data_IF_247093270786
#
_entry.id   IF_247093270786
#
_cell.length_a   1.000
_cell.length_b   1.000
_cell.length_c   1.000
_cell.angle_alpha   90.00
_cell.angle_beta   90.00
_cell.angle_gamma   90.00
#
_symmetry.space_group_name_H-M   'P 1'
#
loop_
_entity.id
_entity.type
_entity.pdbx_description
1 polymer ?
#
# COMPACT_ATOMS: atom_id res chain seq x y z
N UNK A 1 8.32 16.75 -17.99
CA UNK A 1 7.07 16.97 -18.72
C UNK A 1 7.40 16.26 -20.39
N UNK A 2 6.11 16.08 -20.51
CA UNK A 2 5.80 15.61 -22.00
C UNK A 2 6.50 16.11 -23.08
N UNK A 3 6.94 15.11 -24.26
CA UNK A 3 7.65 15.90 -25.40
C UNK A 3 6.30 16.80 -26.20
N UNK A 4 7.08 17.37 -27.30
CA UNK A 4 5.34 18.35 -28.13
C UNK A 4 4.83 17.28 -28.94
N UNK A 5 3.85 17.33 -28.76
CA UNK A 5 2.35 16.26 -28.94
C UNK A 5 2.56 14.97 -27.89
N UNK A 6 2.92 14.96 -27.41
CA UNK A 6 2.79 13.86 -26.62
C UNK A 6 2.36 14.28 -24.65
N UNK A 7 1.50 13.50 -24.32
CA UNK A 7 1.00 13.75 -22.76
C UNK A 7 0.97 12.41 -21.96
N UNK A 8 1.43 12.91 -20.88
CA UNK A 8 1.79 11.64 -19.43
C UNK A 8 0.44 11.26 -19.24
N UNK A 9 0.62 10.08 -19.43
CA UNK A 9 -0.63 9.59 -18.26
C UNK A 9 -0.01 8.40 -17.21
N UNK A 10 -0.48 9.04 -15.85
CA UNK A 10 -0.16 8.48 -14.66
C UNK A 10 -1.15 7.18 -13.89
N UNK A 11 -0.46 6.41 -13.28
CA UNK A 11 -1.63 5.40 -13.18
C UNK A 11 -1.34 4.97 -11.90
N UNK A 12 -1.55 4.85 -10.15
CA UNK A 12 -1.09 5.16 -9.53
C UNK A 12 -2.06 3.74 -8.29
N UNK A 13 -1.68 3.26 -7.53
CA UNK A 13 -2.10 2.11 -6.80
C UNK A 13 -2.85 2.88 -5.60
N UNK A 14 -3.95 2.78 -5.42
CA UNK A 14 -4.86 3.29 -4.33
C UNK A 14 -4.68 1.92 -3.01
N UNK A 15 -3.50 2.20 -2.02
CA UNK A 15 -3.46 1.95 -0.69
C UNK A 15 -2.99 0.75 -1.20
N UNK A 16 -2.37 0.21 -1.86
CA UNK A 16 -1.68 -1.51 -2.64
C UNK A 16 -1.77 -1.99 -1.16
N UNK A 17 -0.84 -1.52 0.15
CA UNK A 17 -0.13 -2.20 0.96
C UNK A 17 -1.28 -2.56 1.81
N UNK A 18 -2.56 -1.59 2.17
CA UNK A 18 -3.43 -1.49 2.87
C UNK A 18 -4.65 -3.00 2.48
N UNK A 19 -4.85 -2.91 0.89
CA UNK A 19 -4.92 -4.23 0.26
C UNK A 19 -4.59 -5.63 0.64
N UNK A 20 -3.36 -5.66 0.29
CA UNK A 20 -2.05 -6.65 0.21
C UNK A 20 -2.52 -7.31 1.73
N UNK A 21 -2.33 -5.95 2.80
CA UNK A 21 -2.68 -6.53 3.99
C UNK A 21 -4.04 -7.21 4.50
N UNK A 22 -4.81 -6.58 3.92
CA UNK A 22 -6.85 -7.04 3.90
C UNK A 22 -6.39 -8.80 3.30
N UNK A 23 -6.02 -8.86 2.29
CA UNK A 23 -5.62 -9.92 2.10
C UNK A 23 -5.19 -11.22 2.48
N UNK A 24 -4.10 -10.72 2.89
CA UNK A 24 -3.52 -11.68 3.66
C UNK A 24 -3.55 -12.01 5.23
N UNK A 25 -4.09 -11.36 5.72
CA UNK A 25 -4.53 -11.46 7.51
C UNK A 25 -6.09 -12.49 7.48
N UNK A 26 -7.09 -12.10 6.34
CA UNK A 26 -8.07 -12.62 5.87
C UNK A 26 -9.31 -11.81 6.97
N UNK A 27 -8.94 -10.29 7.40
CA UNK A 27 -9.80 -9.49 8.37
C UNK A 27 -10.88 -9.12 7.78
N UNK A 28 -11.76 -9.89 7.90
CA UNK A 28 -13.45 -9.73 7.57
C UNK A 28 -13.59 -8.14 7.20
N UNK A 29 -13.71 -7.10 8.84
CA UNK A 29 -13.40 -6.15 8.66
C UNK A 29 -12.99 -4.93 7.27
N UNK A 30 -11.58 -5.70 7.37
CA UNK A 30 -10.81 -4.55 6.96
C UNK A 30 -11.42 -4.89 5.18
N UNK A 31 -11.64 -6.39 4.74
CA UNK A 31 -11.83 -6.50 3.42
C UNK A 31 -13.26 -5.95 3.36
N UNK A 32 -14.02 -6.50 4.41
CA UNK A 32 -15.68 -5.47 3.58
C UNK A 32 -15.68 -4.11 3.44
N UNK A 33 -14.25 -3.24 4.59
CA UNK A 33 -14.53 -1.94 3.77
C UNK A 33 -13.37 -1.51 2.28
N UNK A 34 -12.93 -2.88 1.67
CA UNK A 34 -12.50 -2.26 0.71
C UNK A 34 -13.68 -2.89 -0.49
N UNK A 35 -14.10 -4.01 -0.30
CA UNK A 35 -15.26 -4.33 -1.09
C UNK A 35 -16.54 -3.54 -1.31
N UNK A 36 -16.93 -2.44 -0.65
CA UNK A 36 -17.90 -1.77 0.06
C UNK A 36 -17.63 -0.71 -1.12
N UNK A 37 -16.35 -0.13 -1.15
CA UNK A 37 -15.87 1.02 -1.37
C UNK A 37 -15.64 2.12 -0.90
N UNK A 38 -15.55 1.90 0.51
CA UNK A 38 -15.09 2.68 1.57
C UNK A 38 -13.94 3.34 1.81
N UNK A 39 -13.69 4.52 2.28
CA UNK A 39 -12.43 4.98 2.34
C UNK A 39 -12.07 4.73 3.75
N UNK A 40 -10.99 3.29 3.87
CA UNK A 40 -10.54 2.68 4.90
C UNK A 40 -9.92 3.82 6.32
N UNK A 41 -9.12 4.78 5.26
CA UNK A 41 -8.49 5.76 6.96
C UNK A 41 -10.30 6.66 7.17
N UNK A 42 -11.20 6.74 6.83
CA UNK A 42 -12.58 7.46 7.10
C UNK A 42 -13.14 6.74 8.00
N UNK A 43 -13.15 5.07 7.69
CA UNK A 43 -13.63 4.11 8.36
C UNK A 43 -12.84 3.95 9.80
N UNK A 44 -11.76 4.03 9.57
CA UNK A 44 -11.06 3.76 11.27
C UNK A 44 -10.88 4.96 11.69
N UNK A 45 -10.47 6.11 11.28
CA UNK A 45 -10.93 7.56 11.99
C UNK A 45 -12.75 7.23 12.66
N UNK A 46 -13.60 6.83 11.54
CA UNK A 46 -14.89 6.91 12.71
C UNK A 46 -14.54 5.92 13.93
N UNK A 47 -13.88 4.78 13.98
CA UNK A 47 -13.75 3.91 14.98
C UNK A 47 -13.02 4.11 15.67
N UNK A 48 -11.64 4.73 15.71
CA UNK A 48 -10.33 5.08 16.47
C UNK A 48 -11.28 6.39 17.37
N UNK A 49 -11.96 7.65 16.72
CA UNK A 49 -12.81 8.54 17.65
C UNK A 49 -14.07 8.83 17.79
N UNK A 50 -14.38 7.26 17.92
CA UNK A 50 -16.05 7.05 18.35
C UNK A 50 -16.86 7.85 17.68
N UNK A 51 -16.83 8.25 16.18
CA UNK A 51 -18.32 8.99 15.68
C UNK A 51 -18.77 8.58 14.40
N UNK A 52 -19.37 8.80 13.87
CA UNK A 52 -19.99 8.47 12.27
C UNK A 52 -19.26 9.12 11.37
N UNK A 53 -19.05 7.75 10.30
CA UNK A 53 -18.03 8.49 9.45
C UNK A 53 -18.26 9.71 8.08
N UNK A 54 -19.78 10.31 8.24
CA UNK A 54 -19.95 11.40 7.82
C UNK A 54 -19.31 12.30 8.71
N UNK A 55 -19.08 12.59 9.96
CA UNK A 55 -18.67 13.28 10.71
C UNK A 55 -17.01 13.16 11.12
N UNK A 56 -16.45 12.58 10.27
CA UNK A 56 -15.06 12.17 9.94
C UNK A 56 -14.32 13.95 9.41
N UNK A 57 -13.56 14.76 9.89
CA UNK A 57 -12.69 15.68 9.08
C UNK A 57 -11.72 15.23 8.15
N UNK A 58 -11.34 16.27 7.65
CA UNK A 58 -9.93 15.96 6.64
C UNK A 58 -8.94 15.64 7.83
N UNK A 59 -8.49 15.94 8.45
CA UNK A 59 -7.62 16.28 9.55
C UNK A 59 -7.96 14.99 10.18
N UNK A 60 -8.85 14.45 10.84
CA UNK A 60 -9.19 13.33 11.42
C UNK A 60 -8.96 12.18 10.25
N UNK A 61 -9.29 11.84 8.71
CA UNK A 61 -8.79 11.28 8.26
C UNK A 61 -7.31 10.82 8.41
N UNK A 62 -6.51 12.00 8.20
CA UNK A 62 -4.88 12.50 7.99
C UNK A 62 -4.68 11.85 8.80
N UNK A 63 -4.80 11.77 10.22
CA UNK A 63 -4.74 11.09 11.66
C UNK A 63 -5.13 9.65 11.51
N UNK A 64 -6.04 9.07 10.46
CA UNK A 64 -5.82 8.14 10.86
C UNK A 64 -4.84 7.21 9.50
N UNK A 65 -4.39 7.90 8.71
CA UNK A 65 -4.18 7.28 7.67
C UNK A 65 -2.45 7.22 8.07
N UNK A 66 -1.83 8.45 9.25
CA UNK A 66 -0.76 7.81 10.03
C UNK A 66 -0.97 6.97 10.83
N UNK A 67 -2.08 6.83 11.34
CA UNK A 67 -1.90 5.22 12.32
C UNK A 67 -2.58 3.90 11.86
N UNK A 68 -3.09 3.92 10.51
CA UNK A 68 -3.14 2.66 10.00
C UNK A 68 -1.65 2.54 9.14
N UNK A 69 -0.70 2.97 8.37
CA UNK A 69 0.49 2.58 8.26
C UNK A 69 1.72 2.76 9.22
N UNK A 70 0.92 3.35 10.45
CA UNK A 70 1.94 3.39 11.24
C UNK A 70 1.71 1.93 12.45
N UNK A 71 0.88 1.36 12.79
CA UNK A 71 0.13 0.09 12.67
C UNK A 71 1.14 -1.00 12.06
N UNK A 72 0.97 -0.68 10.77
CA UNK A 72 1.75 -1.70 9.66
C UNK A 72 3.19 -1.23 9.64
N UNK A 73 3.88 -0.74 10.07
CA UNK A 73 5.29 -0.34 9.67
C UNK A 73 5.43 -0.70 11.28
N UNK A 74 4.74 -1.60 12.06
CA UNK A 74 5.32 -1.67 13.62
C UNK A 74 5.24 -0.64 14.56
N UNK A 75 4.98 0.72 14.28
CA UNK A 75 4.67 1.91 15.53
C UNK A 75 4.49 1.91 16.65
N UNK A 76 5.20 1.97 17.96
CA UNK A 76 4.31 1.68 18.89
C UNK A 76 4.15 2.74 19.76
N UNK A 77 3.33 3.09 20.45
CA UNK A 77 2.49 4.50 21.18
C UNK A 77 3.39 5.57 21.42
N UNK A 78 4.79 5.34 21.37
CA UNK A 78 5.25 6.01 21.85
C UNK A 78 5.58 6.98 20.29
N UNK A 79 6.45 6.24 19.58
CA UNK A 79 6.24 6.91 17.66
C UNK A 79 5.27 7.81 17.52
N UNK A 80 4.01 6.98 17.51
CA UNK A 80 2.71 7.06 17.05
C UNK A 80 2.34 8.66 17.62
N UNK A 81 2.44 8.48 19.04
CA UNK A 81 1.92 9.59 19.64
C UNK A 81 2.54 11.11 19.71
N UNK A 82 4.36 10.58 18.92
CA UNK A 82 4.68 12.04 18.37
C UNK A 82 4.58 12.32 16.96
N UNK A 83 4.46 11.58 16.15
CA UNK A 83 3.84 11.55 14.93
C UNK A 83 2.72 12.33 14.55
N UNK A 84 1.63 11.85 15.77
CA UNK A 84 0.60 12.74 15.88
C UNK A 84 -0.06 13.90 16.44
N UNK A 85 1.39 14.24 17.55
CA UNK A 85 0.93 15.26 18.43
C UNK A 85 0.21 14.92 19.92
N UNK A 86 0.17 14.02 20.26
CA UNK A 86 -0.87 13.51 21.08
C UNK A 86 0.41 12.75 22.29
N UNK A 87 -0.66 12.34 23.22
CA UNK A 87 0.10 11.95 24.57
C UNK A 87 0.32 9.81 24.11
N UNK A 88 1.40 9.78 24.34
CA UNK A 88 1.71 8.06 24.71
C UNK A 88 0.32 6.98 25.35
N UNK A 89 -0.15 7.84 25.85
CA UNK A 89 -1.67 6.95 26.95
C UNK A 89 -2.55 6.96 25.30
N UNK A 90 -2.69 8.19 24.81
CA UNK A 90 -3.83 8.24 23.83
C UNK A 90 -3.62 7.28 22.56
N UNK A 91 -2.27 7.34 21.98
CA UNK A 91 -1.60 6.58 21.22
C UNK A 91 -1.73 5.37 21.28
N UNK A 92 -1.61 4.94 22.66
CA UNK A 92 -1.92 3.28 22.91
C UNK A 92 -3.43 3.19 22.57
N UNK A 93 -4.25 3.90 23.34
CA UNK A 93 -5.91 3.75 22.88
C UNK A 93 -6.12 3.47 21.78
N UNK A 94 -5.28 4.29 20.89
CA UNK A 94 -5.75 4.06 19.64
C UNK A 94 -5.31 2.80 18.88
N UNK A 95 -4.39 2.51 19.06
CA UNK A 95 -3.59 1.37 18.61
C UNK A 95 -4.49 -0.25 19.11
N UNK A 96 -4.33 -0.03 20.44
CA UNK A 96 -5.69 -0.77 20.96
C UNK A 96 -7.40 -0.61 20.50
N UNK A 97 -7.49 0.29 19.52
CA UNK A 97 -8.93 0.11 19.12
C UNK A 97 -8.72 -0.06 18.05
N UNK A 98 -7.60 0.16 17.12
CA UNK A 98 -7.31 -0.61 15.93
C UNK A 98 -6.93 -1.91 15.88
N UNK A 99 -6.50 -2.13 16.63
CA UNK A 99 -6.70 -3.78 16.59
C UNK A 99 -7.49 -4.71 16.98
N UNK A 100 -8.29 -3.90 18.20
CA UNK A 100 -9.25 -4.61 18.08
C UNK A 100 -10.55 -4.36 16.73
N UNK A 101 -10.54 -3.45 15.77
CA UNK A 101 -11.48 -3.17 15.07
C UNK A 101 -10.69 -4.16 14.04
N UNK A 102 -9.52 -4.74 13.88
CA UNK A 102 -9.05 -5.35 12.95
C UNK A 102 -8.52 -6.30 13.47
N UNK A 103 -8.68 -7.58 14.08
CA UNK A 103 -8.27 -8.71 14.82
C UNK A 103 -7.15 -8.92 14.56
N UNK A 104 -7.19 -9.75 13.41
CA UNK A 104 -6.40 -10.68 12.39
C UNK A 104 -4.90 -9.65 12.27
N UNK A 105 -5.04 -8.63 11.77
CA UNK A 105 -3.64 -7.78 11.80
C UNK A 105 -2.69 -8.20 13.18
N UNK A 106 -3.30 -7.76 14.33
CA UNK A 106 -2.60 -7.91 15.24
C UNK A 106 -1.63 -9.47 15.45
N UNK A 107 -2.34 -10.85 15.41
CA UNK A 107 -1.73 -12.18 14.76
C UNK A 107 -0.74 -12.32 13.76
N UNK A 108 -1.52 -11.78 13.00
CA UNK A 108 -0.44 -11.88 11.59
C UNK A 108 0.80 -10.88 11.76
N UNK A 109 1.14 -9.90 12.50
CA UNK A 109 2.31 -8.93 12.84
C UNK A 109 3.24 -10.02 13.65
N UNK A 110 2.33 -10.28 14.64
CA UNK A 110 2.94 -11.40 15.62
C UNK A 110 4.02 -12.68 14.84
N UNK A 111 3.00 -13.11 14.28
CA UNK A 111 3.57 -14.67 13.51
C UNK A 111 4.39 -14.06 12.54
N UNK A 112 5.03 -13.18 11.50
CA UNK A 112 5.62 -12.87 10.90
C UNK A 112 7.10 -12.68 11.84
N UNK A 113 7.06 -12.41 13.20
CA UNK A 113 8.29 -12.14 14.08
C UNK A 113 8.30 -13.66 14.55
N UNK A 114 8.14 -13.93 14.66
CA UNK A 114 8.08 -15.54 15.32
C UNK A 114 8.45 -16.23 14.05
N UNK A 115 7.73 -16.71 12.75
CA UNK A 115 8.15 -17.32 11.44
C UNK A 115 9.73 -16.66 11.62
N UNK A 116 9.91 -15.05 11.19
CA UNK A 116 11.14 -15.07 10.59
C UNK A 116 12.72 -15.27 12.06
N UNK A 117 11.77 -15.38 13.14
CA UNK A 117 13.19 -16.22 13.99
C UNK A 117 13.13 -17.34 13.95
N UNK A 118 12.25 -18.42 12.99
CA UNK A 118 12.65 -19.54 12.97
C UNK A 118 12.92 -19.73 12.06
N UNK A 119 13.17 -19.32 11.09
CA UNK A 119 13.64 -19.30 9.74
C UNK A 119 14.53 -18.71 9.51
N UNK A 120 14.47 -17.43 9.94
CA UNK A 120 15.95 -16.49 9.40
C UNK A 120 15.71 -15.83 8.30
N UNK A 121 14.27 -15.79 7.79
CA UNK A 121 14.18 -14.96 6.58
C UNK A 121 12.36 -14.53 6.63
N UNK A 122 11.96 -13.46 5.77
CA UNK A 122 10.80 -13.65 5.54
C UNK A 122 10.44 -13.60 3.97
N UNK A 123 9.50 -13.81 3.45
CA UNK A 123 8.96 -13.88 1.92
C UNK A 123 7.69 -12.88 1.58
N UNK A 124 7.64 -12.78 0.25
CA UNK A 124 6.63 -12.04 -0.30
C UNK A 124 5.35 -13.08 -0.54
N UNK A 125 4.40 -13.14 -0.85
CA UNK A 125 3.36 -13.68 -1.59
C UNK A 125 4.27 -14.23 -3.01
N UNK A 126 5.08 -13.87 -3.56
CA UNK A 126 5.65 -14.21 -4.68
C UNK A 126 6.83 -15.15 -4.34
N UNK A 127 7.57 -15.28 -3.20
CA UNK A 127 8.89 -16.33 -2.59
C UNK A 127 9.88 -15.40 -2.48
N UNK A 128 9.51 -14.48 -2.60
CA UNK A 128 11.14 -13.20 -2.90
C UNK A 128 11.60 -13.71 -1.45
N UNK A 129 12.58 -14.15 -0.74
CA UNK A 129 12.85 -14.20 0.32
C UNK A 129 13.78 -12.62 0.41
N UNK A 130 13.41 -12.68 2.04
CA UNK A 130 14.20 -11.15 2.43
C UNK A 130 15.27 -12.45 4.03
N UNK A 131 16.37 -12.28 4.33
CA UNK A 131 17.04 -13.15 5.48
C UNK A 131 17.10 -11.86 5.92
N UNK A 132 17.16 -11.83 7.40
CA UNK A 132 17.03 -11.03 8.66
C UNK A 132 17.75 -11.42 9.66
N UNK A 133 19.21 -11.62 9.19
CA UNK A 133 20.62 -11.64 10.77
C UNK A 133 20.22 -10.72 11.67
N UNK A 134 19.22 -9.18 11.76
CA UNK A 134 19.21 -9.03 12.57
C UNK A 134 18.95 -9.18 13.79
N UNK A 135 17.54 -9.99 13.82
CA UNK A 135 16.79 -10.43 14.71
C UNK A 135 17.47 -11.81 15.69
N UNK A 136 18.70 -11.91 15.08
CA UNK A 136 19.53 -12.74 16.25
C UNK A 136 20.29 -11.75 17.14
N UNK A 137 20.30 -10.84 17.12
CA UNK A 137 21.33 -9.84 17.58
C UNK A 137 20.59 -9.44 18.92
N UNK A 138 22.04 -9.68 19.83
CA UNK A 138 21.73 -9.04 21.35
C UNK A 138 21.51 -7.81 21.16
N UNK A 139 22.05 -6.79 20.46
CA UNK A 139 21.66 -5.26 20.54
C UNK A 139 20.26 -5.08 20.30
N UNK A 140 19.54 -4.32 21.35
CA UNK A 140 17.99 -3.86 21.33
C UNK A 140 17.22 -3.62 19.85
N UNK A 141 18.10 -2.39 19.92
CA UNK A 141 17.95 -1.36 18.59
C UNK A 141 18.19 -1.99 17.43
N UNK A 142 18.87 -2.72 17.24
CA UNK A 142 19.29 -3.91 16.13
C UNK A 142 18.03 -4.96 15.84
N UNK A 143 17.10 -5.75 16.59
CA UNK A 143 16.67 -6.71 16.76
C UNK A 143 15.35 -5.63 16.52
N UNK A 144 15.01 -4.66 17.09
CA UNK A 144 13.90 -4.49 17.13
C UNK A 144 13.61 -3.80 15.86
N UNK A 145 14.80 -3.06 14.89
CA UNK A 145 14.59 -3.03 13.47
C UNK A 145 14.46 -4.68 12.74
N UNK A 146 15.07 -5.30 12.82
CA UNK A 146 14.37 -6.96 12.30
C UNK A 146 13.08 -7.03 12.23
N UNK A 147 12.65 -6.76 13.75
CA UNK A 147 10.99 -7.09 14.03
C UNK A 147 10.00 -6.68 13.04
N UNK A 148 10.96 -5.31 13.01
CA UNK A 148 10.07 -4.16 12.02
C UNK A 148 9.75 -4.41 10.52
N UNK A 149 11.39 -4.73 9.76
CA UNK A 149 11.68 -5.47 8.83
C UNK A 149 10.76 -6.97 8.07
N UNK A 150 10.64 -8.06 9.33
CA UNK A 150 9.17 -9.09 9.77
C UNK A 150 8.08 -8.26 9.45
N UNK A 151 7.64 -7.50 9.67
CA UNK A 151 6.20 -7.47 9.31
C UNK A 151 6.18 -6.94 8.19
N UNK A 152 7.08 -5.75 7.80
CA UNK A 152 7.12 -4.86 6.76
C UNK A 152 7.32 -5.64 5.30
N UNK A 153 8.01 -6.42 5.23
CA UNK A 153 8.71 -7.24 3.69
C UNK A 153 7.43 -7.84 3.41
N UNK A 154 6.92 -8.48 3.58
CA UNK A 154 5.87 -9.16 3.10
C UNK A 154 4.90 -8.39 2.31
N UNK A 155 4.44 -7.47 3.31
CA UNK A 155 3.39 -6.37 2.33
C UNK A 155 4.46 -5.68 1.05
N UNK A 156 5.50 -4.48 1.92
CA UNK A 156 6.07 -3.53 0.77
C UNK A 156 6.67 -4.53 -0.73
N UNK A 157 6.94 -5.89 -0.20
CA UNK A 157 7.72 -6.37 -1.06
C UNK A 157 6.67 -7.54 -2.02
N UNK A 158 6.03 -7.60 -1.70
CA UNK A 158 4.38 -8.07 -2.74
C UNK A 158 3.66 -6.84 -2.85
N UNK A 159 4.00 -5.98 -3.04
CA UNK A 159 3.58 -4.10 -3.73
C UNK A 159 4.60 -4.16 -4.55
N UNK A 160 6.12 -4.38 -4.54
CA UNK A 160 7.37 -4.33 -5.26
C UNK A 160 7.07 -5.74 -6.19
N UNK A 161 6.50 -6.81 -6.19
CA UNK A 161 6.32 -7.66 -7.28
C UNK A 161 5.26 -7.46 -7.97
N UNK A 162 3.99 -6.90 -7.60
CA UNK A 162 2.60 -6.41 -8.45
C UNK A 162 2.75 -5.54 -8.85
N UNK A 163 3.55 -4.51 -8.77
CA UNK A 163 4.04 -3.32 -9.26
C UNK A 163 4.97 -3.56 -10.73
N UNK A 164 5.66 -4.82 -10.38
CA UNK A 164 6.63 -5.14 -11.65
C UNK A 164 6.33 -6.40 -12.35
N UNK A 165 5.32 -6.67 -12.23
CA UNK A 165 4.59 -7.80 -12.66
C UNK A 165 3.37 -6.60 -13.88
N UNK A 166 2.76 -5.53 -13.65
CA UNK A 166 1.86 -4.44 -14.02
C UNK A 166 2.43 -4.15 -14.82
N UNK A 167 3.36 -3.53 -14.52
CA UNK A 167 4.70 -2.97 -15.82
C UNK A 167 5.39 -3.62 -16.67
N UNK A 168 5.35 -5.22 -16.60
CA UNK A 168 5.54 -5.86 -17.71
C UNK A 168 4.27 -6.44 -18.65
N UNK A 169 3.20 -6.15 -17.68
CA UNK A 169 1.60 -6.63 -18.71
C UNK A 169 1.79 -5.17 -19.65
N UNK A 170 1.84 -3.89 -18.49
CA UNK A 170 1.72 -3.01 -19.64
C UNK A 170 2.71 -2.61 -20.83
N UNK A 171 3.96 -2.98 -20.30
CA UNK A 171 4.92 -3.01 -21.55
C UNK A 171 4.54 -3.57 -22.83
N UNK A 172 4.35 -4.97 -22.77
CA UNK A 172 3.85 -6.01 -23.34
C UNK A 172 2.47 -5.42 -24.46
N UNK A 173 1.26 -4.91 -23.78
CA UNK A 173 0.61 -4.51 -24.24
C UNK A 173 0.38 -3.68 -25.08
N UNK A 174 1.27 -2.23 -24.36
CA UNK A 174 1.67 -1.05 -25.69
C UNK A 174 2.40 -1.57 -26.97
N UNK A 175 3.20 -2.75 -27.03
CA UNK A 175 3.70 -3.63 -27.92
C UNK A 175 3.06 -4.21 -28.49
N UNK A 176 1.99 -5.13 -28.52
CA UNK A 176 1.32 -6.03 -29.05
C UNK A 176 0.28 -5.13 -29.93
N UNK A 177 -0.39 -4.27 -29.28
CA UNK A 177 -1.07 -2.88 -29.38
C UNK A 177 -0.61 -2.19 -30.91
N UNK A 178 0.65 -2.49 -30.79
CA UNK A 178 1.66 -1.64 -31.95
C UNK A 178 1.25 0.13 -31.58
N UNK A 179 1.09 0.49 -30.36
CA UNK A 179 1.04 2.03 -29.95
C UNK A 179 2.59 2.58 -30.21
N UNK A 180 2.34 3.75 -30.08
CA UNK A 180 3.54 5.12 -30.23
C UNK A 180 3.50 4.97 -28.69
N UNK A 181 2.89 5.06 -27.85
CA UNK A 181 3.00 5.15 -26.71
C UNK A 181 4.53 4.98 -25.50
N UNK A 182 4.98 4.85 -24.75
CA UNK A 182 6.16 4.37 -24.20
C UNK A 182 5.93 4.53 -22.27
N UNK A 183 6.31 3.33 -21.53
CA UNK A 183 6.57 3.46 -20.22
C UNK A 183 7.71 3.96 -19.73
N UNK A 184 7.67 4.88 -19.04
CA UNK A 184 9.25 5.86 -18.53
C UNK A 184 9.50 5.66 -17.58
N UNK A 185 8.61 5.75 -16.97
CA UNK A 185 8.89 5.19 -15.04
C UNK A 185 8.04 4.27 -14.62
N UNK A 186 8.39 3.96 -13.43
CA UNK A 186 8.16 3.36 -11.88
C UNK A 186 8.85 4.10 -11.09
N UNK A 187 7.86 4.47 -10.44
CA UNK A 187 7.54 4.90 -9.09
C UNK A 187 7.09 4.70 -7.81
N UNK A 188 7.59 4.28 -6.49
CA UNK A 188 6.63 3.69 -5.91
C UNK A 188 5.98 2.35 -5.95
N UNK A 189 4.44 3.09 -6.30
CA UNK A 189 3.30 2.28 -6.68
C UNK A 189 2.85 2.85 -7.92
N UNK A 190 3.00 3.72 -8.93
CA UNK A 190 2.51 4.29 -10.07
C UNK A 190 3.23 4.32 -11.02
N UNK A 191 2.67 4.42 -12.51
CA UNK A 191 3.33 3.84 -13.87
C UNK A 191 3.24 5.02 -14.57
N UNK A 192 4.34 5.60 -15.19
CA UNK A 192 3.98 6.90 -16.06
C UNK A 192 4.03 6.60 -17.29
N UNK A 193 3.62 6.76 -18.59
CA UNK A 193 3.15 6.33 -19.97
C UNK A 193 3.65 7.92 -20.49
N UNK A 194 4.04 7.95 -21.27
CA UNK A 194 4.28 9.27 -22.87
C UNK A 194 4.04 8.78 -23.24
N UNK A 195 2.49 8.95 -24.13
CA UNK A 195 1.35 8.72 -25.15
C UNK A 195 1.53 9.92 -26.05
N UNK A 196 1.40 10.22 -27.14
CA UNK A 196 0.64 11.31 -27.97
C UNK A 196 -0.90 11.39 -28.20
N UNK A 197 -1.48 12.51 -28.27
CA UNK A 197 -2.84 12.47 -27.65
C UNK A 197 -3.80 11.91 -28.43
N UNK A 198 -3.82 10.87 -29.79
CA UNK A 198 -4.99 10.27 -30.04
C UNK A 198 -4.77 9.18 -29.10
N UNK A 199 -3.84 8.49 -28.71
CA UNK A 199 -3.96 7.27 -27.51
C UNK A 199 -3.86 7.66 -26.24
N UNK A 200 -4.07 8.60 -25.81
CA UNK A 200 -4.30 8.85 -24.45
C UNK A 200 -5.46 8.15 -23.61
N UNK A 201 -6.49 8.16 -24.24
CA UNK A 201 -7.82 7.76 -23.73
C UNK A 201 -7.45 5.86 -23.64
N UNK A 202 -7.13 5.60 -24.76
CA UNK A 202 -6.53 3.84 -24.68
C UNK A 202 -5.45 3.34 -23.56
N UNK A 203 -4.04 4.34 -23.68
CA UNK A 203 -2.87 4.10 -22.77
C UNK A 203 -3.63 4.05 -21.44
N UNK A 204 -4.56 4.99 -20.61
CA UNK A 204 -5.21 5.01 -19.75
C UNK A 204 -6.37 3.99 -19.15
N UNK A 205 -6.87 3.24 -20.42
CA UNK A 205 -7.70 2.16 -20.26
C UNK A 205 -6.56 1.03 -19.78
N UNK A 206 -4.91 0.48 -20.46
CA UNK A 206 -4.67 -0.33 -20.52
C UNK A 206 -3.87 0.09 -18.90
N UNK A 207 -3.24 0.81 -18.38
CA UNK A 207 -2.44 0.85 -17.36
C UNK A 207 -3.73 0.68 -16.51
N UNK A 208 -4.84 1.00 -16.13
CA UNK A 208 -6.26 0.48 -15.31
C UNK A 208 -6.41 -0.80 -15.25
N UNK A 209 -6.44 -1.69 -16.74
CA UNK A 209 -7.07 -2.81 -16.76
C UNK A 209 -5.50 -3.67 -16.41
N UNK A 210 -4.56 -3.50 -16.89
CA UNK A 210 -3.26 -4.47 -16.51
C UNK A 210 -2.91 -4.19 -15.15
N UNK A 211 -3.05 -2.78 -14.23
CA UNK A 211 -2.48 -2.91 -13.05
C UNK A 211 -3.77 -3.06 -12.42
N UNK A 212 -4.66 -3.24 -12.08
CA UNK A 212 -5.82 -3.78 -11.44
C UNK A 212 -6.52 -5.57 -11.48
N UNK A 213 -6.18 -6.05 -12.79
CA UNK A 213 -6.24 -7.34 -13.24
C UNK A 213 -4.90 -8.03 -12.87
N UNK A 214 -3.60 -7.98 -12.57
CA UNK A 214 -2.36 -8.06 -12.21
C UNK A 214 -2.36 -9.29 -11.49
N UNK A 215 -3.29 -9.57 -10.16
CA UNK A 215 -3.29 -10.59 -9.65
C UNK A 215 -4.80 -10.45 -9.17
N UNK A 216 -5.28 -11.74 -8.73
CA UNK A 216 -6.99 -11.90 -8.25
C UNK A 216 -6.62 -12.09 -6.53
N UNK A 217 -6.95 -11.20 -6.13
CA UNK A 217 -7.11 -11.40 -4.56
C UNK A 217 -8.64 -11.28 -3.80
N UNK A 218 -8.47 -11.04 -2.91
CA UNK A 218 -9.60 -10.95 -2.43
C UNK A 218 -10.30 -9.76 -1.70
N UNK A 219 -9.92 -8.76 -2.11
CA UNK A 219 -10.15 -7.27 -2.11
C UNK A 219 -9.66 -6.88 -3.66
N UNK A 220 -10.42 -6.22 -4.29
CA UNK A 220 -10.11 -5.89 -5.71
C UNK A 220 -8.65 -4.54 -5.57
N UNK A 221 -7.71 -4.80 -6.28
CA UNK A 221 -6.49 -3.49 -6.39
C UNK A 221 -7.11 -2.75 -7.39
N UNK A 222 -7.10 -1.14 -7.08
CA UNK A 222 -7.53 0.11 -7.63
C UNK A 222 -6.52 0.37 -7.86
N UNK A 223 -6.43 1.13 -9.48
CA UNK A 223 -5.71 2.41 -9.97
C UNK A 223 -6.29 3.39 -10.75
N UNK A 224 -5.82 4.74 -9.59
CA UNK A 224 -6.31 5.80 -10.24
C UNK A 224 -5.32 6.44 -11.64
N UNK A 225 -6.02 6.83 -12.28
CA UNK A 225 -5.72 7.46 -13.72
C UNK A 225 -5.54 9.03 -13.76
N UNK A 226 -4.28 9.38 -13.85
CA UNK A 226 -4.39 11.08 -14.32
C UNK A 226 -3.75 11.52 -15.49
N UNK A 227 -3.69 12.36 -16.40
CA UNK A 227 -2.73 12.88 -17.41
C UNK A 227 -2.45 14.22 -17.19
N UNK A 228 -1.02 14.73 -17.51
CA UNK A 228 -1.00 16.19 -17.89
C UNK A 228 0.38 16.48 -18.60
N UNK A 229 0.76 17.22 -18.83
CA UNK A 229 1.90 17.80 -19.78
C UNK A 229 2.98 17.81 -18.72
N UNK A 230 2.69 17.83 -17.19
CA UNK A 230 3.88 17.30 -16.14
C UNK A 230 3.49 16.28 -15.36
N UNK A 231 4.40 15.52 -14.69
CA UNK A 231 4.30 15.03 -13.67
C UNK A 231 2.75 15.04 -12.50
N UNK A 232 3.15 16.77 -12.06
CA UNK A 232 2.74 17.27 -11.32
C UNK A 232 1.08 17.27 -11.51
N UNK A 233 1.02 17.24 -12.71
CA UNK A 233 -0.30 17.66 -13.29
C UNK A 233 -1.22 16.20 -13.42
N UNK A 234 -0.52 15.39 -14.14
CA UNK A 234 -0.90 14.01 -14.12
C UNK A 234 -1.38 13.11 -13.11
N UNK A 235 -0.51 13.52 -11.99
CA UNK A 235 -0.66 12.53 -10.17
C UNK A 235 -1.62 13.41 -9.89
#
# INVERSE_FOLDING_TARGET
MAAPGETLVDADYSQIELRILAHITGDEAMQQAFLSGADIHRATAAKIYHIPESDVTHELRTSAKAINFGIMYGKGAFSLGKDLGISVKEADTFLKTYLNTFPKVDGYMQNCIEHAKEKGYVETLFGRRRPLPELASSNFQVRSSGERMARNTPIQGTAADIIKLAMVHVWQRLRDEKLQARLLLQVHDELIVEAPENEVEHVKRILKEEMEQVVSYSVPLTAEVGTGKTWLEAH
#
